data_IF_007184541503
#
_entry.id   IF_007184541503
#
_cell.length_a   1.000
_cell.length_b   1.000
_cell.length_c   1.000
_cell.angle_alpha   90.00
_cell.angle_beta   90.00
_cell.angle_gamma   90.00
#
_symmetry.space_group_name_H-M   'P 1'
#
loop_
_entity.id
_entity.type
_entity.pdbx_description
1 polymer ?
#
# COMPACT_ATOMS: atom_id res chain seq x y z
N UNK A 1 1.57 -15.13 7.01
CA UNK A 1 0.85 -14.06 6.88
C UNK A 1 0.96 -13.57 5.08
N UNK A 2 0.32 -13.94 4.17
CA UNK A 2 0.29 -13.99 2.92
C UNK A 2 0.43 -11.94 2.25
N UNK A 3 -0.61 -11.05 2.53
CA UNK A 3 -0.67 -10.00 2.54
C UNK A 3 0.05 -8.75 3.27
N UNK A 4 1.17 -8.27 2.55
CA UNK A 4 2.08 -7.49 3.24
C UNK A 4 1.64 -5.97 3.37
N UNK A 5 1.09 -5.38 2.38
CA UNK A 5 0.64 -3.98 2.22
C UNK A 5 -0.36 -3.76 1.35
N UNK A 6 -0.72 -2.29 2.02
CA UNK A 6 -2.21 -1.86 1.23
C UNK A 6 -2.15 -0.31 1.22
N UNK A 7 -2.49 0.28 -0.12
CA UNK A 7 -2.91 1.57 -0.35
C UNK A 7 -3.75 2.30 -1.24
N UNK A 8 -4.70 2.97 -0.54
CA UNK A 8 -6.03 3.31 -1.60
C UNK A 8 -5.95 4.77 -1.83
N UNK A 9 -4.47 5.53 -1.23
CA UNK A 9 -4.24 6.59 -1.29
C UNK A 9 -5.37 7.51 -0.75
N UNK A 10 -5.74 7.55 0.09
CA UNK A 10 -7.30 8.14 0.70
C UNK A 10 -6.59 8.76 1.94
N UNK A 11 -5.94 8.22 2.47
CA UNK A 11 -5.70 8.45 3.74
C UNK A 11 -4.11 9.69 4.04
N UNK A 12 -4.05 10.26 3.38
CA UNK A 12 -2.66 11.08 3.18
C UNK A 12 -3.03 11.87 1.69
N UNK A 13 -2.40 12.74 1.82
CA UNK A 13 -2.30 14.35 0.79
C UNK A 13 -0.59 14.36 0.47
N UNK A 14 -0.64 14.06 -0.90
CA UNK A 14 0.64 13.36 -1.21
C UNK A 14 1.53 15.17 -1.35
N UNK A 15 0.71 16.60 -1.31
CA UNK A 15 1.16 17.62 -1.68
C UNK A 15 1.44 18.48 -0.52
N UNK A 16 1.07 17.87 0.41
CA UNK A 16 1.49 18.06 2.34
C UNK A 16 2.61 18.27 2.46
N UNK A 17 3.09 19.42 2.88
CA UNK A 17 4.68 19.12 3.36
C UNK A 17 4.64 18.77 5.11
N UNK A 18 5.66 17.56 5.55
CA UNK A 18 5.84 17.70 7.29
C UNK A 18 6.53 18.75 7.53
N UNK A 19 6.52 19.19 8.62
CA UNK A 19 7.08 20.09 9.65
C UNK A 19 8.41 20.23 9.05
N UNK A 20 9.08 19.63 8.70
CA UNK A 20 10.85 19.68 8.08
C UNK A 20 10.74 20.38 6.74
N UNK A 21 9.36 20.64 5.68
CA UNK A 21 9.76 21.21 4.46
C UNK A 21 9.68 19.89 3.38
N UNK A 22 9.48 18.50 3.95
CA UNK A 22 9.83 17.48 2.86
C UNK A 22 7.73 17.05 2.94
N UNK A 23 7.65 16.81 1.34
CA UNK A 23 5.95 16.22 1.57
C UNK A 23 6.21 15.08 1.90
N UNK A 24 4.31 15.16 2.76
CA UNK A 24 3.71 13.77 3.35
C UNK A 24 3.77 12.54 2.25
N UNK A 25 4.37 12.30 1.92
CA UNK A 25 3.93 11.24 0.32
C UNK A 25 3.42 9.38 1.47
N UNK A 26 3.14 9.33 2.46
CA UNK A 26 2.59 8.40 3.17
C UNK A 26 4.07 7.41 3.33
N UNK A 27 3.71 6.41 2.59
CA UNK A 27 5.04 5.35 2.15
C UNK A 27 6.06 5.42 1.33
N UNK A 28 5.76 6.54 0.04
CA UNK A 28 6.63 6.50 -1.06
C UNK A 28 7.87 7.28 -0.32
N UNK A 29 9.16 6.86 -1.00
CA UNK A 29 10.18 7.36 -0.98
C UNK A 29 10.18 8.49 -2.46
N UNK A 30 10.33 9.50 -2.08
CA UNK A 30 10.41 10.83 -3.30
C UNK A 30 11.93 11.18 -3.21
N UNK A 31 12.35 11.13 -4.39
CA UNK A 31 14.14 11.43 -4.09
C UNK A 31 14.18 12.52 -5.11
N UNK A 32 12.98 13.53 -5.72
CA UNK A 32 12.72 14.29 -6.80
C UNK A 32 11.39 15.19 -6.30
N UNK A 33 11.13 16.13 -6.44
CA UNK A 33 10.38 17.21 -5.54
C UNK A 33 8.45 16.66 -5.67
N UNK A 34 7.60 17.48 -5.07
CA UNK A 34 5.89 17.06 -4.91
C UNK A 34 5.65 17.65 -6.28
N UNK A 35 5.48 16.52 -7.17
CA UNK A 35 4.66 16.33 -8.35
C UNK A 35 3.37 15.90 -8.37
N UNK A 36 3.06 14.32 -7.29
CA UNK A 36 2.10 13.96 -7.05
C UNK A 36 1.34 14.84 -6.69
N UNK A 37 -0.37 14.77 -6.68
CA UNK A 37 -1.54 15.26 -6.31
C UNK A 37 -2.63 14.36 -6.03
N UNK A 38 -3.64 14.81 -5.23
CA UNK A 38 -4.17 13.77 -4.65
C UNK A 38 -5.49 14.00 -6.12
N UNK A 39 -6.28 13.12 -6.22
CA UNK A 39 -7.04 13.28 -7.64
C UNK A 39 -8.33 12.42 -7.12
N UNK A 40 -9.55 12.66 -7.72
CA UNK A 40 -10.46 11.54 -7.86
C UNK A 40 -10.53 10.55 -7.90
N UNK A 41 -10.63 9.11 -7.10
CA UNK A 41 -9.87 7.74 -7.90
C UNK A 41 -10.77 7.17 -8.77
N UNK A 42 -10.72 5.65 -8.55
CA UNK A 42 -12.40 4.85 -9.73
C UNK A 42 -13.24 4.74 -9.21
N UNK A 43 -13.56 5.27 -7.80
CA UNK A 43 -14.74 5.36 -7.33
C UNK A 43 -14.89 7.25 -7.08
N UNK A 44 -16.32 7.35 -6.81
CA UNK A 44 -16.92 9.00 -6.86
C UNK A 44 -16.50 8.99 -5.07
N UNK A 45 -16.40 7.83 -3.84
CA UNK A 45 -15.55 8.43 -2.80
C UNK A 45 -14.59 8.22 -2.49
N UNK A 46 -13.62 7.30 -3.70
CA UNK A 46 -12.12 7.18 -3.58
C UNK A 46 -11.41 8.02 -4.38
N UNK A 47 -9.87 8.46 -3.82
CA UNK A 47 -9.04 9.15 -4.20
C UNK A 47 -8.10 7.73 -4.95
N UNK A 48 -7.25 8.81 -5.44
CA UNK A 48 -6.11 8.26 -6.33
C UNK A 48 -4.82 9.15 -6.40
N UNK A 49 -3.37 8.72 -6.30
CA UNK A 49 -2.25 9.20 -6.88
C UNK A 49 -2.52 9.67 -8.32
N UNK A 50 -2.18 10.66 -9.03
CA UNK A 50 -1.93 11.44 -9.97
C UNK A 50 -0.78 11.97 -9.92
N UNK A 51 0.27 11.08 -11.35
CA UNK A 51 1.41 11.96 -11.67
C UNK A 51 1.11 12.58 -13.33
N UNK A 52 1.18 13.91 -12.83
CA UNK A 52 0.96 14.57 -13.81
C UNK A 52 1.81 14.55 -15.13
N UNK A 53 2.09 14.87 -16.56
CA UNK A 53 2.84 14.94 -17.57
C UNK A 53 3.77 15.90 -17.29
N UNK A 54 4.83 15.65 -18.11
CA UNK A 54 6.28 16.20 -17.82
C UNK A 54 6.42 16.72 -16.42
N UNK A 55 6.58 15.65 -15.56
CA UNK A 55 7.22 15.73 -14.29
C UNK A 55 7.87 14.56 -13.78
N UNK A 56 9.03 14.71 -13.27
CA UNK A 56 10.13 13.36 -13.03
C UNK A 56 9.34 12.65 -11.80
N UNK A 57 9.43 11.74 -11.91
CA UNK A 57 8.93 10.48 -11.23
C UNK A 57 9.06 10.41 -9.68
N UNK A 58 8.04 10.37 -8.70
CA UNK A 58 8.47 10.13 -7.67
C UNK A 58 8.44 8.22 -7.65
N UNK A 59 9.10 7.43 -6.72
CA UNK A 59 8.56 5.78 -6.53
C UNK A 59 7.88 5.97 -5.55
N UNK A 60 7.17 5.13 -5.54
CA UNK A 60 6.03 4.41 -4.22
C UNK A 60 7.14 2.94 -4.16
N UNK A 61 7.30 2.74 -3.27
CA UNK A 61 8.93 2.00 -3.05
C UNK A 61 8.23 1.16 -1.44
N UNK A 62 8.29 -0.05 -1.37
CA UNK A 62 8.15 -1.20 -0.29
C UNK A 62 9.26 -1.53 -0.47
N UNK A 63 9.94 -1.74 1.29
CA UNK A 63 10.55 -3.06 1.13
C UNK A 63 10.24 -3.91 2.05
N UNK A 64 10.59 -5.26 1.44
CA UNK A 64 9.79 -6.35 1.85
C UNK A 64 11.00 -7.15 2.62
N UNK A 65 12.04 -7.38 2.88
CA UNK A 65 13.07 -8.19 3.49
C UNK A 65 13.81 -8.95 2.81
N UNK A 66 14.34 -9.80 3.74
CA UNK A 66 15.06 -11.10 3.21
C UNK A 66 14.26 -12.39 3.41
N UNK A 67 14.75 -13.10 2.34
CA UNK A 67 14.15 -14.87 2.10
C UNK A 67 12.90 -14.75 1.52
N UNK A 68 12.52 -14.10 1.05
CA UNK A 68 10.95 -13.79 0.32
C UNK A 68 11.45 -14.72 -1.43
N UNK A 69 10.67 -15.08 -1.90
CA UNK A 69 11.01 -15.82 -3.41
C UNK A 69 9.64 -16.02 -4.04
N UNK A 70 8.65 -15.20 -3.91
CA UNK A 70 7.75 -15.42 -4.53
C UNK A 70 6.74 -13.84 -4.03
N UNK A 71 6.31 -12.72 -4.85
CA UNK A 71 6.03 -11.40 -4.84
C UNK A 71 5.20 -11.04 -5.59
N UNK A 72 3.75 -10.63 -5.75
CA UNK A 72 2.71 -10.40 -6.23
C UNK A 72 2.44 -9.29 -5.42
N UNK A 73 2.26 -8.35 -6.65
CA UNK A 73 1.54 -6.53 -6.37
C UNK A 73 0.42 -6.68 -7.28
N UNK A 74 -0.53 -5.86 -6.88
CA UNK A 74 -1.36 -5.14 -7.89
C UNK A 74 -2.09 -4.15 -7.53
N UNK A 75 -2.27 -3.39 -8.76
CA UNK A 75 -2.71 -2.12 -8.85
C UNK A 75 -4.06 -1.42 -9.53
N UNK A 76 -4.67 -0.54 -9.77
CA UNK A 76 -5.58 0.26 -10.63
C UNK A 76 -4.89 1.20 -11.27
N UNK A 77 -4.60 1.93 -12.34
CA UNK A 77 -4.29 2.41 -13.40
C UNK A 77 -4.95 3.15 -14.57
N UNK A 78 -4.30 4.69 -14.79
CA UNK A 78 -5.46 4.94 -15.78
C UNK A 78 -4.49 5.94 -16.47
N UNK A 79 -4.11 5.64 -17.95
CA UNK A 79 -3.13 7.17 -18.24
C UNK A 79 -4.09 7.71 -19.27
N UNK A 80 -3.48 8.84 -19.35
CA UNK A 80 -4.34 10.38 -20.08
C UNK A 80 -4.15 9.82 -21.48
N UNK A 81 -3.08 9.73 -22.04
CA UNK A 81 -2.62 9.25 -23.15
C UNK A 81 -1.80 8.04 -23.13
N UNK A 82 -1.32 7.04 -24.43
CA UNK A 82 -0.50 6.48 -24.59
C UNK A 82 0.99 7.21 -24.85
N UNK A 83 1.91 6.61 -23.63
CA UNK A 83 3.39 7.37 -24.23
C UNK A 83 3.56 7.45 -25.34
N UNK A 84 4.76 8.07 -26.12
CA UNK A 84 5.25 8.01 -27.00
C UNK A 84 5.95 6.94 -27.51
N UNK A 85 6.67 6.58 -26.40
CA UNK A 85 7.89 5.35 -26.20
C UNK A 85 7.23 4.35 -25.11
N UNK A 86 8.18 3.39 -24.26
CA UNK A 86 7.98 2.70 -23.36
C UNK A 86 7.52 3.62 -22.27
N UNK A 87 6.92 3.97 -21.15
CA UNK A 87 6.44 4.29 -20.09
C UNK A 87 6.06 3.62 -18.87
N UNK A 88 7.04 3.22 -17.57
CA UNK A 88 7.21 2.37 -16.80
C UNK A 88 5.86 2.12 -15.75
N UNK A 89 5.56 1.28 -15.50
CA UNK A 89 3.99 1.18 -14.24
C UNK A 89 4.58 0.49 -12.76
N UNK A 90 4.81 -0.48 -12.87
CA UNK A 90 5.08 -1.22 -11.93
C UNK A 90 6.44 -2.10 -11.79
N UNK A 91 7.41 -2.22 -10.56
CA UNK A 91 8.36 -2.88 -10.29
C UNK A 91 8.88 -3.75 -9.72
N UNK A 92 9.65 -4.87 -9.67
CA UNK A 92 10.62 -5.69 -8.58
C UNK A 92 11.85 -5.97 -8.82
N UNK A 93 12.24 -4.86 -7.61
CA UNK A 93 13.78 -5.11 -7.51
C UNK A 93 14.18 -6.52 -6.65
N UNK A 94 15.09 -7.45 -7.15
CA UNK A 94 15.85 -8.61 -6.74
C UNK A 94 16.79 -8.41 -6.29
N UNK A 95 17.53 -9.26 -5.78
CA UNK A 95 19.00 -9.88 -5.56
C UNK A 95 20.12 -9.17 -6.32
N UNK A 96 20.96 -8.16 -6.19
CA UNK A 96 22.18 -7.67 -7.01
C UNK A 96 21.42 -6.30 -7.60
N UNK A 97 20.02 -5.89 -7.40
CA UNK A 97 19.63 -4.55 -7.64
C UNK A 97 19.10 -4.69 -9.51
N UNK A 98 18.76 -6.30 -9.65
CA UNK A 98 18.11 -6.11 -10.55
C UNK A 98 16.55 -6.17 -10.89
N UNK A 99 15.88 -5.12 -11.22
CA UNK A 99 14.56 -4.39 -11.65
C UNK A 99 14.18 -5.28 -12.61
N UNK A 100 13.35 -5.77 -12.41
CA UNK A 100 11.45 -6.31 -12.94
C UNK A 100 10.78 -5.66 -13.19
N UNK A 101 10.33 -5.20 -14.30
CA UNK A 101 9.45 -3.75 -14.86
C UNK A 101 8.22 -4.24 -15.53
N UNK A 102 7.15 -3.41 -15.28
CA UNK A 102 6.05 -3.20 -16.15
C UNK A 102 6.11 -2.67 -17.05
N UNK A 103 5.93 -1.87 -18.27
CA UNK A 103 5.88 -0.58 -19.44
C UNK A 103 4.86 -1.00 -19.96
N UNK A 104 4.04 0.02 -20.42
CA UNK A 104 3.95 0.23 -21.60
C UNK A 104 4.36 0.85 -23.24
N UNK A 105 3.74 0.85 -24.19
CA UNK A 105 4.60 1.28 -25.20
C UNK A 105 3.45 2.46 -26.00
N UNK A 106 3.85 2.71 -26.80
CA UNK A 106 3.31 3.52 -28.18
C UNK A 106 1.33 3.06 -28.14
N UNK A 107 1.67 1.76 -28.47
CA UNK A 107 0.10 0.86 -29.22
C UNK A 107 -0.40 0.33 -28.10
N UNK A 108 -0.07 0.40 -26.44
CA UNK A 108 -0.51 0.33 -25.24
C UNK A 108 -0.49 -1.42 -25.43
N UNK A 109 0.58 -1.81 -25.89
CA UNK A 109 0.85 -3.37 -25.28
C UNK A 109 1.62 -3.24 -23.93
N UNK A 110 2.03 -3.97 -23.07
CA UNK A 110 2.21 -4.14 -21.74
C UNK A 110 3.50 -5.26 -22.24
N UNK A 111 4.89 -4.81 -21.51
CA UNK A 111 5.95 -5.80 -21.37
C UNK A 111 6.74 -5.85 -20.25
N UNK A 112 7.05 -7.04 -20.13
CA UNK A 112 7.98 -7.43 -18.62
C UNK A 112 9.52 -7.34 -19.03
N UNK A 113 10.46 -6.23 -18.54
CA UNK A 113 12.07 -6.20 -18.79
C UNK A 113 12.65 -5.84 -17.47
N UNK A 114 14.47 -6.12 -17.63
CA UNK A 114 15.31 -6.40 -16.74
C UNK A 114 15.23 -4.62 -17.17
N UNK A 115 14.84 -3.62 -16.37
CA UNK A 115 15.43 -1.94 -16.19
C UNK A 115 15.59 -1.43 -17.48
N UNK A 116 14.91 -1.93 -18.87
CA UNK A 116 14.86 -1.25 -20.21
C UNK A 116 13.84 -2.00 -21.00
N UNK A 117 13.67 -2.55 -22.08
CA UNK A 117 12.99 -3.26 -23.21
C UNK A 117 12.79 -4.25 -22.89
N UNK A 118 11.12 -4.73 -22.86
CA UNK A 118 10.15 -5.46 -22.54
C UNK A 118 11.25 -7.01 -23.28
N UNK A 119 11.52 -8.22 -22.27
CA UNK A 119 12.18 -9.71 -22.85
C UNK A 119 10.71 -10.13 -23.14
N UNK A 120 9.34 -10.03 -23.22
CA UNK A 120 8.34 -10.33 -23.92
C UNK A 120 7.27 -9.19 -23.42
N UNK A 121 6.27 -9.36 -24.63
CA UNK A 121 5.28 -8.41 -25.18
C UNK A 121 4.15 -9.12 -24.94
N UNK A 122 2.68 -8.75 -24.39
CA UNK A 122 1.58 -8.76 -24.45
C UNK A 122 0.99 -8.69 -26.07
N UNK A 123 -0.05 -9.42 -26.73
CA UNK A 123 -0.54 -9.71 -27.89
C UNK A 123 -1.83 -8.79 -27.46
N UNK A 124 -1.94 -7.91 -26.40
CA UNK A 124 -3.18 -7.38 -25.81
C UNK A 124 -2.76 -6.03 -25.68
N UNK A 125 -3.20 -4.94 -26.30
CA UNK A 125 -3.35 -3.86 -25.84
C UNK A 125 -4.44 -2.97 -24.94
N UNK A 126 -3.90 -2.13 -23.98
CA UNK A 126 -4.73 -1.55 -22.85
C UNK A 126 -5.25 -0.54 -24.26
N UNK A 127 -6.22 0.98 -23.67
CA UNK A 127 -6.57 2.09 -24.11
C UNK A 127 -6.44 2.93 -23.41
N UNK A 128 -5.69 3.91 -23.54
CA UNK A 128 -5.80 5.36 -22.83
C UNK A 128 -7.28 5.73 -21.90
N UNK A 129 -7.19 6.25 -21.64
CA UNK A 129 -7.82 7.01 -20.45
C UNK A 129 -9.23 6.13 -19.77
N UNK A 130 -8.60 4.82 -19.47
CA UNK A 130 -9.43 3.66 -19.49
C UNK A 130 -8.93 2.95 -17.88
N UNK A 131 -9.82 2.72 -16.83
CA UNK A 131 -8.90 2.04 -15.82
C UNK A 131 -8.96 0.59 -15.93
N UNK A 132 -7.53 0.27 -15.68
CA UNK A 132 -7.14 -1.26 -15.64
C UNK A 132 -6.46 -1.92 -14.36
N UNK A 133 -7.07 -2.70 -14.00
CA UNK A 133 -6.62 -3.83 -13.00
C UNK A 133 -5.01 -4.42 -13.76
N UNK A 134 -3.71 -4.45 -12.99
CA UNK A 134 -2.60 -4.85 -13.00
C UNK A 134 -2.03 -5.67 -11.94
N UNK A 135 -1.72 -6.90 -12.07
CA UNK A 135 -1.20 -7.68 -11.19
C UNK A 135 0.15 -8.18 -11.83
N UNK A 136 1.57 -8.35 -10.85
CA UNK A 136 2.59 -8.38 -11.45
C UNK A 136 3.00 -9.74 -10.35
N UNK A 137 3.48 -11.15 -11.33
CA UNK A 137 3.73 -12.06 -10.11
C UNK A 137 5.41 -12.49 -10.17
N UNK A 138 6.14 -12.53 -9.48
CA UNK A 138 7.85 -12.52 -9.48
C UNK A 138 8.10 -13.88 -8.99
N UNK A 139 8.22 -14.44 -9.52
CA UNK A 139 9.20 -16.04 -8.50
C UNK A 139 10.59 -15.92 -8.93
N UNK A 140 11.43 -15.83 -7.95
CA UNK A 140 12.68 -16.29 -8.25
C UNK A 140 13.26 -17.56 -8.50
N UNK A 141 14.31 -18.15 -9.00
CA UNK A 141 14.58 -19.37 -9.75
C UNK A 141 15.93 -18.90 -10.69
N UNK A 142 16.83 -20.12 -10.73
CA UNK A 142 17.82 -20.46 -11.32
C UNK A 142 17.38 -20.99 -12.75
N UNK A 143 16.89 -20.63 -14.26
CA UNK A 143 16.38 -21.78 -15.32
C UNK A 143 15.12 -21.72 -14.84
N UNK A 144 14.39 -21.54 -13.39
CA UNK A 144 12.76 -21.99 -13.16
C UNK A 144 12.59 -20.97 -12.56
N UNK A 145 12.51 -19.71 -12.82
CA UNK A 145 11.84 -18.20 -12.32
C UNK A 145 10.99 -17.79 -13.23
N UNK A 146 9.83 -17.13 -12.73
CA UNK A 146 8.68 -16.90 -13.44
C UNK A 146 8.04 -15.20 -13.41
N UNK A 147 8.19 -14.49 -14.88
CA UNK A 147 7.72 -13.59 -14.37
C UNK A 147 6.03 -13.58 -15.10
N UNK A 148 4.97 -12.93 -14.31
CA UNK A 148 3.59 -13.53 -14.90
C UNK A 148 2.68 -12.13 -14.83
N UNK A 149 2.16 -11.11 -15.94
CA UNK A 149 1.53 -10.42 -15.64
C UNK A 149 0.05 -11.10 -15.78
N UNK A 150 -0.85 -10.46 -15.23
CA UNK A 150 -2.05 -9.92 -15.51
C UNK A 150 -3.03 -8.97 -15.56
N UNK A 151 -4.09 -8.61 -16.44
CA UNK A 151 -4.69 -7.29 -16.40
C UNK A 151 -6.40 -8.54 -16.81
N UNK A 152 -6.87 -7.37 -15.84
CA UNK A 152 -8.27 -7.00 -15.72
C UNK A 152 -8.25 -8.63 -15.03
N UNK A 153 -8.31 -9.15 -14.44
CA UNK A 153 -7.80 -11.04 -13.91
C UNK A 153 -7.68 -11.57 -14.78
N UNK A 154 -7.26 -11.26 -16.16
CA UNK A 154 -6.78 -12.24 -17.24
C UNK A 154 -5.23 -12.03 -17.49
N UNK A 155 -4.34 -13.63 -17.41
CA UNK A 155 -2.90 -13.57 -17.79
C UNK A 155 -3.02 -12.91 -19.05
N UNK A 156 -2.04 -11.94 -19.66
CA UNK A 156 -1.39 -11.73 -20.70
C UNK A 156 -0.45 -11.79 -21.20
N UNK A 157 0.81 -11.62 -19.91
CA UNK A 157 1.98 -12.58 -20.43
C UNK A 157 2.83 -13.30 -19.27
N UNK A 158 3.34 -13.93 -20.20
CA UNK A 158 4.54 -15.58 -19.09
C UNK A 158 5.45 -15.86 -19.35
N UNK A 159 6.58 -15.64 -18.54
CA UNK A 159 7.54 -15.44 -18.93
C UNK A 159 8.37 -16.93 -18.06
N UNK A 160 8.19 -18.33 -18.25
CA UNK A 160 8.65 -18.77 -17.50
C UNK A 160 10.72 -19.51 -17.53
N UNK A 161 10.91 -20.11 -17.20
CA UNK A 161 12.37 -20.68 -16.94
C UNK A 161 13.39 -19.67 -17.20
N UNK A 162 12.94 -18.56 -16.23
CA UNK A 162 13.68 -17.39 -16.28
C UNK A 162 14.89 -17.69 -14.99
N UNK A 163 16.33 -17.00 -15.26
CA UNK A 163 16.88 -16.60 -14.48
C UNK A 163 16.85 -15.61 -13.14
N UNK A 164 16.16 -15.74 -12.53
CA UNK A 164 16.27 -14.66 -11.35
C UNK A 164 16.65 -14.74 -9.99
N UNK A 165 17.56 -13.69 -9.65
CA UNK A 165 18.30 -13.78 -8.52
C UNK A 165 17.31 -14.30 -6.99
N UNK A 166 18.05 -15.07 -6.68
CA UNK A 166 17.75 -15.61 -5.50
C UNK A 166 18.31 -15.32 -4.25
N UNK A 167 17.76 -14.39 -2.76
CA UNK A 167 18.49 -14.50 -1.47
C UNK A 167 18.67 -13.04 -1.60
N UNK A 168 18.22 -12.09 -2.21
CA UNK A 168 18.49 -10.79 -1.75
C UNK A 168 17.18 -10.04 -0.84
N UNK A 169 17.40 -8.83 -0.31
CA UNK A 169 16.37 -7.84 -0.10
C UNK A 169 15.01 -7.75 -1.30
N UNK A 170 13.98 -8.05 -1.56
CA UNK A 170 13.44 -8.11 -2.58
C UNK A 170 12.36 -6.36 -1.78
N UNK A 171 12.31 -5.48 -2.66
CA UNK A 171 11.64 -4.29 -3.23
C UNK A 171 10.92 -4.26 -3.98
N UNK A 172 9.00 -4.28 -3.71
CA UNK A 172 8.69 -3.97 -4.47
C UNK A 172 8.05 -2.48 -4.50
N UNK A 173 7.68 -1.85 -6.16
CA UNK A 173 7.15 -0.41 -6.05
C UNK A 173 6.20 -0.49 -6.83
N UNK A 174 5.29 0.64 -7.13
CA UNK A 174 4.51 1.30 -7.88
C UNK A 174 4.87 2.76 -8.36
N UNK A 175 5.06 2.88 -9.69
CA UNK A 175 5.31 3.98 -10.38
C UNK A 175 6.53 4.83 -10.34
N UNK A 176 7.63 4.66 -10.83
CA UNK A 176 8.46 5.04 -11.07
C UNK A 176 9.25 6.22 -10.98
N UNK A 177 10.28 6.12 -10.54
CA UNK A 177 11.69 7.04 -10.71
C UNK A 177 12.11 7.23 -12.40
N UNK A 178 11.67 8.32 -12.78
CA UNK A 178 11.77 9.06 -14.15
C UNK A 178 12.70 9.72 -13.84
N UNK A 179 14.37 9.48 -14.53
CA UNK A 179 15.02 9.85 -14.67
C UNK A 179 15.32 11.40 -15.54
N UNK A 180 14.32 11.26 -16.71
CA UNK A 180 13.70 12.09 -17.69
C UNK A 180 12.03 12.21 -17.69
N UNK A 181 11.41 13.64 -17.30
CA UNK A 181 10.35 13.84 -17.63
C UNK A 181 9.46 13.02 -18.62
N UNK A 182 8.35 12.07 -18.29
CA UNK A 182 7.65 11.50 -19.40
C UNK A 182 6.13 12.58 -19.81
N UNK A 183 5.67 12.61 -21.10
CA UNK A 183 4.85 13.47 -21.61
C UNK A 183 3.24 12.71 -21.41
N UNK A 184 2.79 11.98 -20.67
CA UNK A 184 2.30 11.22 -20.05
C UNK A 184 1.76 11.56 -18.51
N UNK A 185 0.39 11.74 -18.11
CA UNK A 185 -0.48 11.51 -16.65
C UNK A 185 -0.88 10.15 -16.65
N UNK A 186 -0.64 9.88 -15.12
CA UNK A 186 -0.86 8.52 -14.65
C UNK A 186 -1.49 8.61 -13.82
N UNK A 187 -2.57 8.20 -13.51
CA UNK A 187 -3.52 7.61 -12.28
C UNK A 187 -3.08 6.29 -11.93
N UNK A 188 -2.73 6.28 -10.73
CA UNK A 188 -2.73 5.31 -9.87
C UNK A 188 -3.71 5.14 -8.32
N UNK A 189 -4.23 3.81 -7.89
CA UNK A 189 -4.78 3.30 -7.17
C UNK A 189 -4.65 1.96 -6.70
N UNK A 190 -5.43 1.53 -5.33
CA UNK A 190 -5.50 0.45 -5.30
C UNK A 190 -4.60 -0.57 -4.96
N UNK A 191 -3.49 -0.02 -4.74
CA UNK A 191 -2.09 -0.86 -4.28
C UNK A 191 -2.43 -2.11 -3.15
N UNK A 192 -1.44 -3.09 -3.99
CA UNK A 192 -1.69 -3.99 -2.75
C UNK A 192 -0.14 -4.69 -2.95
N UNK A 193 -0.01 -5.53 -2.20
CA UNK A 193 1.40 -6.04 -2.09
C UNK A 193 1.32 -7.69 -1.07
N UNK A 194 1.88 -8.70 -2.15
CA UNK A 194 1.38 -9.95 -1.01
C UNK A 194 2.75 -10.56 -1.35
N UNK A 195 2.78 -11.91 -0.26
CA UNK A 195 4.11 -12.63 -1.43
C UNK A 195 3.76 -14.22 -1.02
N UNK A 196 4.22 -15.56 -1.55
CA UNK A 196 3.47 -16.90 -1.63
C UNK A 196 3.93 -17.68 -0.14
N UNK A 197 3.76 -16.98 0.85
CA UNK A 197 3.56 -17.34 2.23
C UNK A 197 2.40 -17.46 2.82
N UNK A 198 2.20 -18.89 3.46
CA UNK A 198 0.76 -18.85 4.56
C UNK A 198 -0.59 -19.68 3.42
N UNK A 199 -1.23 -19.48 3.92
CA UNK A 199 -2.46 -20.27 2.81
C UNK A 199 -3.28 -19.14 2.51
N UNK A 200 -3.72 -17.51 2.93
CA UNK A 200 -4.62 -17.01 2.28
C UNK A 200 -3.76 -15.80 1.41
N UNK A 201 -4.36 -14.66 0.57
CA UNK A 201 -3.41 -13.98 0.12
C UNK A 201 -2.59 -14.28 -0.21
N UNK A 202 -1.83 -15.68 -0.82
CA UNK A 202 -1.00 -15.99 -1.54
C UNK A 202 -0.79 -15.72 -2.73
N UNK A 203 -1.48 -15.32 -3.41
CA UNK A 203 -1.30 -14.93 -4.82
C UNK A 203 -2.28 -14.25 -5.40
N UNK A 204 -2.59 -14.37 -6.67
CA UNK A 204 -3.57 -13.23 -7.39
C UNK A 204 -4.69 -12.58 -6.48
N UNK A 205 -5.01 -11.81 -6.18
CA UNK A 205 -6.43 -11.23 -5.43
C UNK A 205 -7.63 -10.67 -6.70
N UNK A 206 -6.92 -10.35 -7.84
CA UNK A 206 -7.56 -10.09 -8.39
C UNK A 206 -7.70 -8.52 -8.73
N UNK A 207 -8.92 -8.39 -9.05
CA UNK A 207 -9.15 -6.76 -9.07
C UNK A 207 -10.49 -6.52 -7.46
N UNK A 208 -9.09 -5.69 -6.83
CA UNK A 208 -9.66 -4.89 -5.69
C UNK A 208 -9.50 -4.09 -5.71
N UNK A 209 -10.40 -3.45 -4.33
CA UNK A 209 -10.73 -2.02 -3.88
C UNK A 209 -9.84 -1.97 -2.60
N UNK A 210 -9.31 -0.77 -1.94
CA UNK A 210 -9.00 -0.43 -1.03
C UNK A 210 -9.78 0.78 -0.20
N UNK A 211 -10.72 0.54 0.91
CA UNK A 211 -11.27 1.85 1.51
C UNK A 211 -10.61 1.97 2.57
N UNK A 212 -10.42 3.49 3.02
CA UNK A 212 -10.09 4.25 3.96
C UNK A 212 -11.05 4.14 5.31
N UNK A 213 -10.82 3.82 6.01
CA UNK A 213 -12.70 3.93 7.45
C UNK A 213 -11.44 4.79 8.37
N UNK A 214 -12.45 5.49 9.26
CA UNK A 214 -11.44 6.29 9.93
C UNK A 214 -12.81 6.23 11.41
N UNK A 215 -12.03 6.31 12.55
CA UNK A 215 -12.60 6.13 13.69
C UNK A 215 -14.01 7.21 13.70
N UNK A 216 -15.40 6.83 14.16
CA UNK A 216 -16.33 7.16 14.81
C UNK A 216 -16.97 6.82 16.07
N UNK A 217 -16.27 6.62 17.00
CA UNK A 217 -16.51 6.80 18.56
C UNK A 217 -15.35 5.60 19.38
N UNK A 218 -15.55 6.23 20.70
CA UNK A 218 -14.53 4.89 21.60
C UNK A 218 -14.45 3.56 21.21
N UNK A 219 -13.92 2.55 21.22
CA UNK A 219 -13.26 1.77 21.66
C UNK A 219 -13.35 0.80 22.77
N UNK A 220 -13.12 -0.31 23.53
CA UNK A 220 -13.46 -0.62 24.73
C UNK A 220 -12.44 -0.53 25.40
N UNK A 221 -11.03 0.23 24.68
CA UNK A 221 -9.54 0.92 25.29
C UNK A 221 -9.64 2.39 25.14
N UNK A 222 -9.45 3.12 26.27
CA UNK A 222 -9.02 4.74 26.35
C UNK A 222 -8.24 5.25 27.04
N UNK A 223 -6.69 4.36 27.51
CA UNK A 223 -5.57 4.56 28.11
C UNK A 223 -4.47 5.76 28.15
N UNK A 224 -5.14 5.90 26.57
CA UNK A 224 -4.16 7.12 26.52
C UNK A 224 -4.53 8.23 26.65
N UNK A 225 -3.80 9.84 26.74
CA UNK A 225 -4.31 10.79 27.23
C UNK A 225 -4.60 11.95 26.06
N UNK A 226 -5.42 12.35 26.41
CA UNK A 226 -6.01 12.94 24.74
C UNK A 226 -5.12 14.59 24.49
N UNK A 227 -4.75 14.91 23.63
CA UNK A 227 -4.21 16.48 23.77
C UNK A 227 -4.68 17.51 23.84
N UNK A 228 -6.28 17.65 24.11
CA UNK A 228 -7.32 18.40 24.46
C UNK A 228 -8.22 18.04 25.39
N UNK A 229 -9.48 18.55 25.46
CA UNK A 229 -10.62 18.35 26.41
C UNK A 229 -11.60 17.40 26.07
N UNK A 230 -11.09 16.57 24.57
CA UNK A 230 -12.16 15.84 24.14
C UNK A 230 -11.86 14.04 24.60
N UNK A 231 -12.44 13.93 23.48
CA UNK A 231 -12.01 12.14 23.58
C UNK A 231 -11.24 11.45 22.77
N UNK A 232 -10.48 10.54 23.57
CA UNK A 232 -9.22 10.07 22.72
C UNK A 232 -9.61 10.17 20.83
N UNK A 233 -10.75 9.43 20.36
CA UNK A 233 -11.49 9.13 19.38
C UNK A 233 -11.35 10.13 18.08
N UNK A 234 -11.78 11.44 19.32
CA UNK A 234 -11.94 12.90 18.52
C UNK A 234 -10.31 13.66 18.16
N UNK A 235 -9.77 12.93 18.48
CA UNK A 235 -8.20 13.47 18.17
C UNK A 235 -7.08 12.52 17.16
N UNK A 236 -8.84 12.01 16.68
CA UNK A 236 -7.55 10.84 15.65
C UNK A 236 -8.62 10.27 14.40
N UNK A 237 -9.79 11.48 14.22
CA UNK A 237 -10.67 10.98 13.43
C UNK A 237 -10.68 11.81 11.93
N UNK A 238 -9.53 12.26 11.65
CA UNK A 238 -9.24 13.37 10.68
C UNK A 238 -9.05 12.93 9.49
N UNK A 239 -10.00 12.45 8.05
CA UNK A 239 -9.41 11.96 7.17
C UNK A 239 -7.88 12.26 6.32
N UNK A 240 -7.24 13.26 6.79
CA UNK A 240 -6.03 13.61 6.51
C UNK A 240 -5.39 13.71 7.44
N UNK A 241 -4.39 13.57 7.59
CA UNK A 241 -3.13 13.96 8.89
C UNK A 241 -3.14 15.15 9.41
N UNK A 242 -3.86 15.83 10.51
CA UNK A 242 -3.51 17.06 11.26
C UNK A 242 -2.58 16.74 12.57
N UNK A 243 -1.49 17.03 13.28
CA UNK A 243 -1.01 17.71 13.95
C UNK A 243 -1.48 18.39 15.10
N UNK A 244 -2.48 19.24 14.88
CA UNK A 244 -2.71 19.66 15.81
C UNK A 244 -3.82 19.01 17.20
N UNK A 245 -4.02 18.55 16.67
CA UNK A 245 -4.87 17.05 18.15
C UNK A 245 -4.13 15.57 17.80
N UNK A 246 -3.79 14.91 19.02
CA UNK A 246 -3.47 13.67 18.83
C UNK A 246 -3.20 13.23 20.76
N UNK A 247 -3.19 12.09 20.53
CA UNK A 247 -3.28 11.19 21.87
C UNK A 247 -2.05 10.61 21.72
N UNK A 248 -1.42 10.51 23.47
CA UNK A 248 -0.27 10.12 24.15
C UNK A 248 0.09 9.27 24.95
N UNK A 249 0.74 8.18 25.20
CA UNK A 249 1.21 7.31 26.25
C UNK A 249 2.04 7.51 26.90
N UNK A 250 2.08 6.93 28.37
CA UNK A 250 3.58 7.40 28.76
C UNK A 250 3.56 5.77 29.13
N UNK A 251 2.92 4.91 29.44
CA UNK A 251 3.28 3.56 29.73
C UNK A 251 3.34 2.33 28.80
N UNK A 252 4.80 1.21 29.08
CA UNK A 252 4.07 0.10 28.22
C UNK A 252 3.04 -0.40 28.56
N UNK A 253 2.45 -1.20 27.55
CA UNK A 253 1.08 -1.25 27.65
C UNK A 253 0.03 -1.02 27.04
N UNK A 254 -0.28 0.51 27.44
CA UNK A 254 -1.28 1.30 27.36
C UNK A 254 -2.16 1.12 25.79
N UNK A 255 -3.08 0.94 26.13
CA UNK A 255 -3.64 0.87 24.84
C UNK A 255 -4.88 1.63 24.31
N UNK A 256 -5.39 2.23 23.10
CA UNK A 256 -6.18 2.78 22.60
C UNK A 256 -7.27 2.31 21.09
N UNK A 257 -8.27 1.63 21.51
CA UNK A 257 -9.01 1.75 20.28
C UNK A 257 -10.61 2.24 20.52
N UNK A 258 -10.82 2.59 18.89
CA UNK A 258 -11.76 2.80 18.41
C UNK A 258 -12.68 2.69 17.59
N UNK A 259 -14.23 2.57 17.34
CA UNK A 259 -15.11 1.85 16.75
C UNK A 259 -14.71 3.18 15.29
N UNK A 260 -15.09 2.20 14.31
CA UNK A 260 -14.31 3.01 13.25
C UNK A 260 -16.02 3.09 12.05
N UNK A 261 -16.03 3.48 11.15
CA UNK A 261 -17.39 3.93 10.14
C UNK A 261 -17.41 2.58 9.38
N UNK A 262 -18.59 2.30 8.94
CA UNK A 262 -19.16 0.86 9.10
C UNK A 262 -18.42 0.77 7.04
N UNK A 263 -17.76 -0.38 6.76
CA UNK A 263 -17.83 -0.42 4.62
C UNK A 263 -18.47 0.28 4.14
N UNK A 264 -18.28 0.79 2.93
CA UNK A 264 -19.13 1.17 1.84
C UNK A 264 -19.82 0.08 1.23
N UNK A 265 -21.13 0.60 0.94
CA UNK A 265 -22.17 -0.65 0.97
C UNK A 265 -21.58 -1.46 -0.93
N UNK A 266 -21.74 -2.68 -0.28
CA UNK A 266 -21.26 -3.50 -1.67
C UNK A 266 -22.25 -4.73 -1.95
N UNK A 267 -22.73 -5.18 -3.09
CA UNK A 267 -23.19 -6.13 -3.90
C UNK A 267 -23.06 -7.60 -3.09
N UNK A 268 -21.71 -7.52 -2.95
CA UNK A 268 -21.24 -8.92 -2.31
C UNK A 268 -19.66 -8.64 -1.77
N UNK A 269 -19.08 -7.63 -1.21
CA UNK A 269 -17.99 -7.91 0.01
C UNK A 269 -17.20 -9.10 0.18
N UNK A 270 -16.15 -9.23 -0.25
CA UNK A 270 -14.86 -10.40 0.41
C UNK A 270 -13.84 -9.34 1.24
N UNK A 271 -14.19 -9.65 2.02
CA UNK A 271 -12.94 -8.64 2.78
C UNK A 271 -11.45 -9.81 2.30
N UNK A 272 -10.63 -9.45 1.84
CA UNK A 272 -9.05 -10.08 2.28
C UNK A 272 -8.27 -9.57 3.64
N UNK A 273 -8.17 -8.73 3.72
CA UNK A 273 -7.99 -8.30 5.31
C UNK A 273 -7.93 -6.90 5.42
N UNK A 274 -7.72 -6.38 6.72
CA UNK A 274 -7.49 -4.98 7.26
C UNK A 274 -5.79 -4.42 7.18
N UNK A 275 -5.66 -3.36 7.15
CA UNK A 275 -4.58 -2.93 7.57
C UNK A 275 -4.53 -1.52 8.92
N UNK A 276 -4.28 -1.59 9.64
CA UNK A 276 -4.22 -0.61 10.59
C UNK A 276 -3.18 0.33 10.81
N UNK A 277 -3.50 1.72 10.26
CA UNK A 277 -2.26 2.41 9.92
C UNK A 277 -2.67 3.91 10.73
N UNK A 278 -1.21 3.79 11.45
CA UNK A 278 -1.27 5.00 12.41
C UNK A 278 -0.14 5.51 12.50
N UNK A 279 -0.34 7.30 12.47
CA UNK A 279 0.71 8.29 12.13
C UNK A 279 1.09 8.74 13.70
N UNK A 280 2.85 7.91 13.94
CA UNK A 280 3.27 8.19 15.25
C UNK A 280 4.58 8.70 15.34
N UNK A 281 4.96 9.01 16.51
CA UNK A 281 6.23 9.10 16.69
C UNK A 281 6.44 9.25 18.18
N UNK A 282 8.16 9.15 19.20
CA UNK A 282 8.27 9.29 20.20
C UNK A 282 8.95 10.76 19.87
N UNK A 283 8.32 11.14 21.68
CA UNK A 283 8.66 12.56 22.04
C UNK A 283 10.11 12.56 23.22
N UNK A 284 10.56 11.07 23.45
CA UNK A 284 11.84 11.58 24.59
C UNK A 284 13.24 10.37 23.75
N UNK A 285 14.22 10.65 24.30
CA UNK A 285 14.82 9.61 23.95
C UNK A 285 14.53 8.32 24.86
N UNK A 286 15.78 7.17 23.76
CA UNK A 286 15.65 5.99 24.07
C UNK A 286 14.57 5.09 23.21
N UNK A 287 14.71 3.64 23.26
CA UNK A 287 13.42 3.10 21.84
C UNK A 287 12.35 3.21 22.57
N UNK A 288 11.04 3.58 21.53
CA UNK A 288 9.71 3.63 21.91
C UNK A 288 9.41 2.29 20.54
N UNK A 289 8.29 2.01 20.88
CA UNK A 289 7.47 1.28 20.15
C UNK A 289 6.34 1.14 20.10
N UNK A 290 5.51 0.78 19.15
CA UNK A 290 4.09 0.84 18.73
C UNK A 290 3.56 -0.96 18.00
N UNK A 291 2.39 -1.36 18.61
CA UNK A 291 1.91 -2.52 18.31
C UNK A 291 0.52 -1.50 17.27
N UNK A 292 0.27 -2.16 16.11
CA UNK A 292 -1.25 -2.14 15.65
C UNK A 292 -1.95 -2.92 16.85
N UNK A 293 -3.15 -2.85 16.71
CA UNK A 293 -4.27 -3.47 17.20
C UNK A 293 -5.38 -3.67 16.55
N UNK A 294 -6.10 -5.03 16.68
CA UNK A 294 -7.63 -5.13 16.25
C UNK A 294 -8.42 -6.18 17.61
N UNK A 295 -9.72 -6.05 17.42
CA UNK A 295 -9.96 -6.63 18.79
C UNK A 295 -11.66 -6.44 18.03
N UNK A 296 -12.14 -8.04 17.95
CA UNK A 296 -13.28 -9.00 17.26
C UNK A 296 -14.03 -9.40 18.72
N UNK A 297 -15.09 -8.79 19.18
CA UNK A 297 -15.47 -9.36 19.73
C UNK A 297 -14.64 -9.49 21.24
N UNK A 298 -14.47 -10.43 22.23
CA UNK A 298 -13.88 -9.65 23.42
C UNK A 298 -12.37 -10.68 23.04
N UNK A 299 -11.96 -10.84 22.05
CA UNK A 299 -10.66 -11.09 21.73
C UNK A 299 -9.59 -9.82 21.21
N UNK A 300 -8.35 -9.47 21.72
CA UNK A 300 -7.55 -8.62 21.08
C UNK A 300 -6.40 -9.31 20.84
N UNK A 301 -5.98 -8.96 19.35
CA UNK A 301 -5.31 -9.19 18.90
C UNK A 301 -3.85 -8.31 18.54
N UNK A 302 -2.40 -8.33 18.45
CA UNK A 302 -1.27 -7.19 17.90
C UNK A 302 -0.75 -7.35 17.14
N UNK A 303 -0.16 -6.24 16.28
CA UNK A 303 0.88 -6.83 15.48
C UNK A 303 2.27 -6.81 16.21
N UNK A 304 3.27 -7.13 15.17
CA UNK A 304 5.04 -6.85 15.87
C UNK A 304 4.79 -5.46 16.38
N UNK A 305 5.91 -5.32 17.30
CA UNK A 305 6.13 -4.09 17.69
C UNK A 305 6.97 -3.54 16.65
N UNK A 306 6.97 -1.85 16.45
CA UNK A 306 7.07 -0.93 15.15
C UNK A 306 8.11 -0.03 15.85
N UNK A 307 9.49 0.36 15.47
CA UNK A 307 9.98 1.24 16.07
C UNK A 307 9.41 2.86 15.97
N UNK A 308 9.80 3.66 16.76
CA UNK A 308 9.31 5.03 16.49
C UNK A 308 10.51 5.38 16.22
N UNK A 309 10.24 6.74 15.52
CA UNK A 309 11.17 7.74 15.11
C UNK A 309 10.61 9.33 15.89
N UNK A 310 11.68 10.29 15.78
CA UNK A 310 11.41 11.50 16.24
C UNK A 310 10.45 12.12 15.94
N UNK A 311 10.62 11.85 14.35
CA UNK A 311 9.52 12.55 13.39
C UNK A 311 7.92 11.54 13.20
N UNK A 312 7.04 12.16 12.73
CA UNK A 312 5.67 11.29 12.53
C UNK A 312 6.18 10.60 11.25
N UNK A 313 5.88 9.37 11.62
CA UNK A 313 5.90 8.35 10.46
C UNK A 313 4.69 7.34 10.45
N UNK A 314 4.02 7.21 9.75
CA UNK A 314 3.13 5.75 9.49
C UNK A 314 3.86 4.39 9.84
N UNK A 315 3.02 3.93 10.10
CA UNK A 315 2.74 2.63 10.86
C UNK A 315 2.07 1.55 10.68
N UNK A 316 1.86 0.85 9.94
CA UNK A 316 1.33 -0.23 9.43
C UNK A 316 1.40 -1.64 9.88
N UNK A 317 -0.08 -2.36 9.62
CA UNK A 317 0.12 -3.89 10.49
C UNK A 317 -1.43 -4.35 9.79
N UNK A 318 -0.77 -5.78 8.65
CA UNK A 318 -1.97 -6.30 8.14
C UNK A 318 -2.37 -7.14 8.95
N UNK A 319 -4.14 -7.42 9.01
CA UNK A 319 -4.47 -8.69 9.79
C UNK A 319 -5.54 -8.93 8.56
N UNK A 320 -4.79 -10.65 7.93
CA UNK A 320 -5.63 -10.94 6.95
C UNK A 320 -6.51 -11.43 7.70
N UNK A 321 -6.98 -11.57 8.91
CA UNK A 321 -8.17 -12.36 9.80
C UNK A 321 -8.45 -11.40 11.36
N UNK A 322 -9.34 -12.24 11.54
CA UNK A 322 -10.00 -11.29 12.90
C UNK A 322 -8.78 -12.13 14.11
N UNK A 323 -9.05 -10.82 15.35
CA UNK A 323 -8.51 -11.31 16.34
C UNK A 323 -8.60 -12.75 16.61
N UNK A 324 -9.98 -13.30 16.64
CA UNK A 324 -10.61 -14.66 16.80
C UNK A 324 -10.00 -15.92 15.72
N UNK A 325 -9.07 -15.25 14.90
CA UNK A 325 -8.25 -16.22 13.45
C UNK A 325 -9.30 -16.77 12.95
N UNK A 326 -11.09 -16.08 12.45
CA UNK A 326 -11.20 -16.31 11.40
C UNK A 326 -11.67 -15.38 10.40
N UNK A 327 -12.31 -15.39 9.25
CA UNK A 327 -11.81 -14.65 7.96
C UNK A 327 -12.87 -13.59 8.22
N UNK A 328 -12.35 -12.08 8.39
CA UNK A 328 -13.31 -11.10 8.09
C UNK A 328 -14.15 -11.24 6.93
N UNK A 329 -15.69 -11.43 7.80
CA UNK A 329 -16.60 -10.74 7.30
C UNK A 329 -16.78 -9.36 7.20
N UNK A 330 -18.13 -8.97 6.37
CA UNK A 330 -18.37 -7.38 6.74
C UNK A 330 -18.90 -7.02 8.05
N UNK A 331 -19.80 -7.93 8.18
CA UNK A 331 -20.49 -7.69 10.05
C UNK A 331 -19.41 -7.78 11.04
N UNK A 332 -18.41 -8.71 11.04
CA UNK A 332 -17.52 -8.44 11.60
C UNK A 332 -16.60 -7.64 11.40
N UNK A 333 -15.94 -7.04 10.45
CA UNK A 333 -15.40 -5.92 10.63
C UNK A 333 -16.07 -4.82 10.98
N UNK A 334 -17.26 -4.63 10.48
CA UNK A 334 -18.13 -3.25 11.13
C UNK A 334 -18.26 -3.23 12.47
N UNK A 335 -18.17 -4.77 13.30
CA UNK A 335 -18.52 -4.46 14.84
C UNK A 335 -16.90 -4.77 15.68
N UNK A 336 -15.82 -4.79 14.18
CA UNK A 336 -14.95 -4.58 15.43
C UNK A 336 -14.30 -3.59 15.58
N UNK A 337 -12.79 -3.21 16.57
CA UNK A 337 -12.49 -1.90 16.65
C UNK A 337 -10.80 -2.61 16.64
N UNK A 338 -10.02 -1.07 16.42
CA UNK A 338 -8.80 -0.85 15.69
C UNK A 338 -8.15 -0.03 16.76
N UNK A 339 -6.80 0.48 16.89
CA UNK A 339 -6.12 1.16 17.76
C UNK A 339 -4.58 0.84 17.13
N UNK A 340 -3.72 1.18 18.84
CA UNK A 340 -2.80 0.58 18.86
C UNK A 340 -2.47 0.36 20.68
N UNK A 341 -1.00 0.26 20.75
CA UNK A 341 -0.67 -0.43 21.89
C UNK A 341 0.72 -0.12 21.85
N UNK A 342 0.99 0.81 23.02
CA UNK A 342 2.62 1.24 23.07
C UNK A 342 3.18 0.34 23.75
N UNK A 343 4.42 -0.30 22.92
CA UNK A 343 5.22 -1.27 22.94
C UNK A 343 6.21 -0.91 24.42
#
# INVERSE_FOLDING_TARGET
MALLFVDGFDHFDPQALKPDGVPNYGYAKAQYAPQCERVPGRRSVSSALRFPANTQGVAMVREIGYGVSRIILGCAFRLDLLPPDRFPLLFVRTAGNQRYEVSVNAIGLLGIGQGGFPSGQSLRAISAQTWNHLELKVVEGNGTGLLELRVNSQTWLTLSGQSIPTGGNLVAGGVCWADQPYPVELLFDDFYLADGSGTRNNDYLGDVRIDALHPTGAGSFSQWTPSGAGQNWEMVDEPLPDHSDYVTAANTGDRDSYAFEPLPAMNTPTVLGVQVTALAKKTDAGAGTLKALTQSGATVATGAAQALTTDPTYLTTVFEQTAAGVDWAETELNAAEFGVEKG
#
